data_IF_190622228012
#
_entry.id   IF_190622228012
#
_cell.length_a   1.000
_cell.length_b   1.000
_cell.length_c   1.000
_cell.angle_alpha   90.00
_cell.angle_beta   90.00
_cell.angle_gamma   90.00
#
_symmetry.space_group_name_H-M   'P 1'
#
loop_
_entity.id
_entity.type
_entity.pdbx_description
1 polymer ?
#
# COMPACT_ATOMS: atom_id res chain seq x y z
N UNK A 1 -25.55 -3.26 -8.56
CA UNK A 1 -25.01 -1.96 -7.78
C UNK A 1 -25.70 -1.15 -8.86
N UNK A 2 -25.54 -0.10 -9.60
CA UNK A 2 -25.57 0.63 -10.16
C UNK A 2 -27.10 1.25 -10.50
N UNK A 3 -27.84 0.07 -10.61
CA UNK A 3 -29.61 0.21 -10.64
C UNK A 3 -30.13 0.50 -9.33
N UNK A 4 -29.58 0.30 -8.25
CA UNK A 4 -30.04 -0.09 -7.08
C UNK A 4 -29.87 1.25 -6.33
N UNK A 5 -28.64 2.20 -6.65
CA UNK A 5 -28.44 3.38 -6.02
C UNK A 5 -27.52 4.33 -6.76
N UNK A 6 -28.48 5.10 -7.28
CA UNK A 6 -28.31 5.67 -8.70
C UNK A 6 -27.76 7.66 -7.89
N UNK A 7 -27.65 7.38 -6.70
CA UNK A 7 -26.83 8.61 -6.07
C UNK A 7 -25.72 8.62 -5.22
N UNK A 8 -24.39 7.45 -5.83
CA UNK A 8 -23.74 7.08 -5.17
C UNK A 8 -22.79 7.54 -6.31
N UNK A 9 -22.01 8.11 -6.43
CA UNK A 9 -21.16 9.15 -7.29
C UNK A 9 -19.70 8.89 -7.13
N UNK A 10 -18.92 9.49 -6.12
CA UNK A 10 -17.44 8.62 -5.78
C UNK A 10 -17.72 7.36 -4.84
N UNK A 11 -16.32 6.58 -5.48
CA UNK A 11 -16.53 5.14 -4.20
C UNK A 11 -14.87 5.50 -3.53
N UNK A 12 -14.76 4.96 -2.45
CA UNK A 12 -13.13 4.86 -1.79
C UNK A 12 -13.19 3.07 -1.63
N UNK A 13 -12.34 3.13 -2.26
CA UNK A 13 -12.10 1.47 -2.47
C UNK A 13 -10.93 1.29 -1.18
N UNK A 14 -10.94 0.91 0.01
CA UNK A 14 -9.79 1.23 1.22
C UNK A 14 -9.91 -0.19 1.67
N UNK A 15 -8.52 -0.30 1.68
CA UNK A 15 -8.05 -1.73 2.09
C UNK A 15 -6.54 -1.82 2.41
N UNK A 16 -5.74 -3.23 2.45
CA UNK A 16 -4.35 -3.27 2.51
C UNK A 16 -3.52 -3.83 1.66
N UNK A 17 -2.47 -3.18 1.68
CA UNK A 17 -1.60 -3.49 0.76
C UNK A 17 -0.19 -3.66 0.66
N UNK A 18 1.00 -4.28 0.20
CA UNK A 18 1.75 -4.68 0.01
C UNK A 18 2.79 -3.60 -0.54
N UNK A 19 4.02 -2.61 0.46
CA UNK A 19 4.66 -1.63 0.35
C UNK A 19 5.59 -1.80 -0.35
N UNK A 20 5.89 -1.16 -1.54
CA UNK A 20 6.93 -1.44 -2.25
C UNK A 20 8.39 0.13 -1.81
N UNK A 21 9.39 -0.03 -0.80
CA UNK A 21 9.99 1.19 -0.19
C UNK A 21 10.99 1.46 -1.17
N UNK A 22 11.66 2.83 -1.09
CA UNK A 22 12.49 3.09 -2.06
C UNK A 22 13.38 4.52 -1.56
N UNK A 23 14.76 4.30 -2.15
CA UNK A 23 15.00 5.59 -1.47
C UNK A 23 14.78 7.13 -1.66
N UNK A 24 13.28 6.99 -2.71
CA UNK A 24 12.48 8.08 -2.77
C UNK A 24 11.66 8.51 -1.75
N UNK A 25 10.97 6.58 -1.26
CA UNK A 25 9.64 7.07 -0.78
C UNK A 25 10.04 5.97 0.34
N UNK A 26 10.10 6.26 1.75
CA UNK A 26 10.39 5.59 2.59
C UNK A 26 8.72 5.11 3.11
N UNK A 27 8.82 4.08 2.76
CA UNK A 27 7.42 3.56 2.70
C UNK A 27 7.48 2.39 3.83
N UNK A 28 6.57 3.05 4.82
CA UNK A 28 6.86 1.57 5.83
C UNK A 28 5.08 1.11 6.41
N UNK A 29 5.56 0.20 7.52
CA UNK A 29 4.18 -0.58 7.83
C UNK A 29 3.26 0.47 8.79
N UNK A 30 1.56 0.37 8.37
CA UNK A 30 0.84 1.19 8.50
C UNK A 30 1.00 2.77 7.81
N UNK A 31 1.72 2.88 7.05
CA UNK A 31 1.55 4.04 6.34
C UNK A 31 0.75 3.82 5.24
N UNK A 32 0.00 5.02 4.75
CA UNK A 32 -1.43 4.77 4.00
C UNK A 32 -0.93 5.35 2.38
N UNK A 33 -1.21 4.63 1.19
CA UNK A 33 -1.04 5.39 -0.32
C UNK A 33 -2.05 5.40 -0.73
N UNK A 34 -2.70 6.46 -1.34
CA UNK A 34 -3.35 7.12 -2.20
C UNK A 34 -3.12 6.77 -3.65
N UNK A 35 -4.30 6.45 -4.41
CA UNK A 35 -4.03 6.00 -6.27
C UNK A 35 -3.92 7.60 -6.97
N UNK A 36 -2.91 8.17 -6.89
CA UNK A 36 -3.32 8.72 -7.51
C UNK A 36 -2.51 8.75 -9.24
N UNK A 37 -2.79 9.49 -10.13
CA UNK A 37 -2.43 9.49 -11.74
C UNK A 37 -0.82 9.80 -11.63
N UNK A 38 0.31 9.24 -12.42
CA UNK A 38 1.90 9.49 -12.43
C UNK A 38 2.46 8.94 -13.89
N UNK A 39 2.70 9.72 -14.14
CA UNK A 39 2.77 9.92 -15.61
C UNK A 39 1.29 9.65 -16.25
N UNK A 40 1.78 8.63 -17.18
CA UNK A 40 0.58 8.54 -18.43
C UNK A 40 -0.41 7.25 -17.74
N UNK A 41 -0.41 7.11 -16.42
CA UNK A 41 -1.10 6.04 -15.64
C UNK A 41 -1.87 6.62 -14.69
N UNK A 42 -3.16 5.88 -14.52
CA UNK A 42 -4.41 7.01 -13.93
C UNK A 42 -4.70 6.17 -12.84
N UNK A 43 -3.19 6.27 -11.92
CA UNK A 43 -3.13 5.82 -10.33
C UNK A 43 -2.64 4.23 -9.98
N UNK A 44 -3.33 3.67 -11.06
CA UNK A 44 -3.26 1.95 -10.78
C UNK A 44 -2.68 1.61 -11.89
N UNK A 45 -1.94 0.84 -12.08
CA UNK A 45 -1.26 0.11 -12.99
C UNK A 45 -1.74 -1.81 -12.77
N UNK A 46 -1.96 -2.08 -13.59
CA UNK A 46 -2.27 -3.51 -14.23
C UNK A 46 -1.09 -4.02 -14.71
N UNK A 47 -0.21 -4.57 -13.19
CA UNK A 47 0.82 -4.93 -13.89
C UNK A 47 1.17 -6.24 -14.94
N UNK A 48 0.21 -7.49 -15.22
CA UNK A 48 -0.39 -8.28 -15.99
C UNK A 48 -0.92 -7.86 -17.31
N UNK A 49 -1.03 -6.91 -17.40
CA UNK A 49 -1.62 -5.82 -18.82
C UNK A 49 -0.48 -5.42 -19.43
N UNK A 50 0.03 -6.39 -20.41
CA UNK A 50 1.33 -5.72 -21.14
C UNK A 50 1.49 -7.06 -22.38
N UNK A 51 2.05 -6.27 -23.33
CA UNK A 51 2.80 -7.92 -24.45
C UNK A 51 4.42 -7.98 -24.31
N UNK A 52 4.63 -8.88 -24.34
CA UNK A 52 6.40 -9.46 -24.36
C UNK A 52 6.30 -9.71 -25.51
N UNK A 53 7.03 -8.72 -26.36
CA UNK A 53 8.00 -9.01 -27.48
C UNK A 53 9.19 -9.37 -27.24
N UNK A 54 9.48 -10.47 -28.47
CA UNK A 54 10.71 -11.56 -28.33
C UNK A 54 12.05 -10.74 -28.17
N UNK A 55 12.55 -10.35 -27.29
CA UNK A 55 14.37 -9.83 -27.18
C UNK A 55 13.73 -8.11 -26.85
N UNK A 56 12.83 -8.47 -26.41
CA UNK A 56 12.55 -7.01 -25.66
C UNK A 56 11.67 -6.70 -24.21
N UNK A 57 11.97 -5.92 -23.29
CA UNK A 57 11.29 -5.92 -22.27
C UNK A 57 9.86 -5.75 -22.42
N UNK A 58 8.82 -6.18 -21.32
CA UNK A 58 7.68 -5.96 -21.13
C UNK A 58 7.16 -4.71 -21.49
N UNK A 59 6.16 -4.79 -21.90
CA UNK A 59 5.39 -3.00 -22.26
C UNK A 59 4.09 -3.21 -21.93
N UNK A 60 3.55 -2.74 -20.74
CA UNK A 60 2.48 -2.07 -20.21
C UNK A 60 1.55 -1.76 -21.59
N UNK A 61 0.84 -2.71 -21.55
CA UNK A 61 -0.54 -2.01 -22.71
C UNK A 61 -1.94 -2.51 -22.38
N UNK A 62 -2.03 -0.68 -21.77
CA UNK A 62 -3.23 -0.23 -21.41
C UNK A 62 -3.52 0.62 -20.66
N UNK A 63 -4.25 1.45 -20.41
CA UNK A 63 -3.98 2.39 -18.76
C UNK A 63 -5.89 2.19 -18.38
N UNK A 64 -6.32 1.67 -16.79
CA UNK A 64 -7.15 1.76 -16.09
C UNK A 64 -7.80 3.54 -16.31
N UNK A 65 -8.99 3.56 -16.11
CA UNK A 65 -9.54 4.42 -16.03
C UNK A 65 -8.65 5.12 -14.34
N UNK A 66 -8.80 6.57 -14.49
CA UNK A 66 -8.25 7.37 -13.58
C UNK A 66 -9.42 7.95 -12.70
N UNK A 67 -9.02 8.17 -11.58
CA UNK A 67 -9.92 8.85 -10.65
C UNK A 67 -10.37 10.55 -11.23
N UNK A 68 -11.67 10.86 -11.32
CA UNK A 68 -12.69 12.00 -11.78
C UNK A 68 -11.99 12.93 -11.49
N UNK A 69 -11.50 14.26 -12.29
CA UNK A 69 -10.71 15.65 -11.81
C UNK A 69 -11.21 16.18 -10.17
N UNK A 70 -12.94 16.07 -10.00
CA UNK A 70 -13.02 16.69 -8.66
C UNK A 70 -12.22 16.12 -7.43
N UNK A 71 -12.06 14.62 -7.80
CA UNK A 71 -11.43 13.66 -6.43
C UNK A 71 -10.25 13.68 -6.30
N UNK A 72 -9.23 14.18 -7.49
CA UNK A 72 -8.23 14.79 -7.49
C UNK A 72 -7.95 15.77 -7.11
N UNK A 73 -8.37 17.06 -7.82
CA UNK A 73 -8.41 18.36 -6.96
C UNK A 73 -8.90 18.49 -5.52
N UNK A 74 -9.70 17.29 -4.90
CA UNK A 74 -10.00 17.34 -3.61
C UNK A 74 -8.42 16.85 -2.78
N UNK A 75 -8.05 15.58 -3.32
CA UNK A 75 -6.36 14.85 -2.95
C UNK A 75 -5.78 15.87 -3.10
N UNK A 76 -5.41 16.98 -4.19
CA UNK A 76 -4.18 17.21 -4.18
C UNK A 76 -4.67 18.78 -2.81
N UNK A 77 -6.04 19.18 -2.44
CA UNK A 77 -6.35 20.28 -1.36
C UNK A 77 -5.43 19.69 -0.13
N UNK A 78 -6.48 18.34 0.11
CA UNK A 78 -5.36 17.72 1.39
C UNK A 78 -4.43 17.09 1.69
N UNK A 79 -3.69 16.97 0.22
CA UNK A 79 -1.86 17.19 0.39
C UNK A 79 -1.55 18.54 1.11
N UNK A 80 -2.01 19.48 0.31
CA UNK A 80 -0.99 20.80 0.36
C UNK A 80 -1.42 20.72 1.95
N UNK A 81 -2.64 20.65 2.61
CA UNK A 81 -3.25 20.61 3.91
C UNK A 81 -1.75 19.98 4.64
N UNK A 82 -2.00 18.62 4.61
CA UNK A 82 -0.69 17.75 5.33
C UNK A 82 0.54 18.31 5.55
N UNK A 83 0.87 18.91 4.22
CA UNK A 83 2.44 18.99 3.77
C UNK A 83 3.33 20.16 4.97
N UNK A 84 1.55 21.55 5.15
CA UNK A 84 1.78 22.44 5.74
C UNK A 84 1.31 22.32 7.62
N UNK A 85 0.63 20.78 7.76
CA UNK A 85 -0.24 21.45 9.45
C UNK A 85 0.40 19.91 9.72
N UNK A 86 0.55 18.88 8.75
CA UNK A 86 0.88 17.67 9.42
C UNK A 86 -0.98 16.69 9.59
N UNK A 87 -0.92 15.35 9.82
CA UNK A 87 -2.60 15.17 9.87
C UNK A 87 -2.42 14.67 11.10
N UNK A 88 -3.74 14.85 11.57
CA UNK A 88 -4.14 14.35 13.12
C UNK A 88 -4.63 12.53 12.98
N UNK A 89 -3.99 12.37 11.98
CA UNK A 89 -4.87 10.73 11.76
C UNK A 89 -4.33 9.27 13.32
N UNK A 90 -3.22 9.91 13.90
CA UNK A 90 -2.26 8.78 14.65
C UNK A 90 -3.44 9.06 16.25
N UNK A 91 -3.75 10.46 16.47
CA UNK A 91 -4.90 11.06 17.69
C UNK A 91 -6.29 10.88 17.55
N UNK A 92 -6.69 10.56 16.20
CA UNK A 92 -7.85 10.55 15.90
C UNK A 92 -8.05 8.96 16.12
N UNK A 93 -7.47 8.11 15.35
CA UNK A 93 -7.85 6.88 16.21
C UNK A 93 -7.21 6.44 17.34
N UNK A 94 -6.03 7.16 18.22
CA UNK A 94 -6.34 6.32 19.09
C UNK A 94 -7.26 7.03 20.42
N UNK A 95 -8.12 8.25 19.76
CA UNK A 95 -9.13 8.73 20.97
C UNK A 95 -9.91 7.78 19.99
N UNK A 96 -10.64 7.34 19.19
CA UNK A 96 -11.83 5.94 19.00
C UNK A 96 -11.60 5.19 19.20
N UNK A 97 -10.13 4.77 19.25
CA UNK A 97 -9.80 3.38 20.20
C UNK A 97 -9.62 3.19 21.58
N UNK A 98 -9.35 4.26 22.38
CA UNK A 98 -9.65 4.81 23.60
C UNK A 98 -10.74 4.42 24.44
N UNK A 99 -11.86 4.92 23.54
CA UNK A 99 -13.25 4.68 23.76
C UNK A 99 -13.41 3.13 23.67
N UNK A 100 -13.11 2.37 23.26
CA UNK A 100 -13.55 1.01 22.65
C UNK A 100 -12.69 -0.42 22.88
N UNK A 101 -11.88 -0.70 24.29
CA UNK A 101 -11.39 -1.36 24.88
C UNK A 101 -11.13 -2.93 24.03
N UNK A 102 -11.83 -3.33 23.45
CA UNK A 102 -12.21 -4.60 22.86
C UNK A 102 -11.73 -4.50 21.69
N UNK A 103 -11.96 -3.44 20.62
CA UNK A 103 -11.17 -2.99 19.76
C UNK A 103 -10.17 -2.60 19.73
N UNK A 104 -9.75 -1.60 20.83
CA UNK A 104 -8.22 -1.44 20.92
C UNK A 104 -7.57 -2.46 21.22
N UNK A 105 -7.53 -3.72 21.60
CA UNK A 105 -7.12 -5.30 21.59
C UNK A 105 -6.72 -5.97 20.50
N UNK A 106 -7.91 -5.76 19.41
CA UNK A 106 -7.54 -6.02 18.01
C UNK A 106 -7.03 -4.96 16.85
N UNK A 107 -7.33 -3.99 17.13
CA UNK A 107 -6.89 -2.77 16.00
C UNK A 107 -5.92 -1.81 16.46
N UNK A 108 -5.70 -1.88 17.61
CA UNK A 108 -4.22 -0.97 18.00
C UNK A 108 -3.11 -1.32 17.07
N UNK A 109 -2.61 0.13 16.29
CA UNK A 109 -1.20 -0.06 15.71
C UNK A 109 0.19 -0.91 16.05
N UNK A 110 0.81 -1.84 15.64
CA UNK A 110 1.59 -2.35 16.60
C UNK A 110 2.92 -1.57 16.45
N UNK A 111 3.11 -1.97 17.47
CA UNK A 111 4.61 -1.07 18.02
C UNK A 111 5.70 -0.79 16.44
N UNK A 112 6.33 0.48 16.51
CA UNK A 112 7.21 0.96 15.39
C UNK A 112 8.40 -0.30 15.12
N UNK A 113 8.63 -0.81 16.35
CA UNK A 113 10.29 -2.02 16.30
C UNK A 113 8.90 -3.15 15.49
N UNK A 114 8.09 -3.31 14.77
CA UNK A 114 7.94 -3.98 14.42
C UNK A 114 7.14 -4.31 13.46
N UNK A 115 7.95 -3.06 12.78
CA UNK A 115 8.12 -2.74 11.54
C UNK A 115 9.50 -3.29 10.55
N UNK A 116 9.33 -4.11 10.14
CA UNK A 116 10.80 -4.87 9.68
C UNK A 116 10.96 -5.35 8.15
N UNK A 117 11.67 -4.67 7.44
CA UNK A 117 11.89 -4.71 6.17
C UNK A 117 12.88 -5.29 6.04
N UNK A 118 13.15 -6.38 5.25
CA UNK A 118 14.20 -7.13 4.71
C UNK A 118 15.04 -6.85 3.26
N UNK A 119 16.10 -7.03 3.06
CA UNK A 119 17.00 -7.23 1.72
C UNK A 119 16.02 -8.02 0.90
N UNK A 120 16.28 -7.37 -0.15
CA UNK A 120 15.09 -8.08 -1.35
C UNK A 120 15.76 -9.34 -1.45
N UNK A 121 17.06 -10.01 -1.54
CA UNK A 121 17.83 -11.18 -1.33
C UNK A 121 17.58 -12.43 -0.35
N UNK A 122 17.10 -11.62 0.67
CA UNK A 122 16.21 -12.53 1.60
C UNK A 122 15.24 -13.13 1.27
N UNK A 123 15.19 -14.75 1.27
CA UNK A 123 14.02 -15.10 1.44
C UNK A 123 13.43 -16.19 2.31
N UNK A 124 12.36 -15.30 2.96
CA UNK A 124 11.83 -16.31 4.10
C UNK A 124 11.70 -17.93 4.24
N UNK A 125 12.27 -18.56 4.76
CA UNK A 125 11.90 -20.14 4.84
C UNK A 125 10.44 -20.20 6.18
N UNK A 126 10.17 -20.80 5.16
CA UNK A 126 8.97 -21.40 6.08
C UNK A 126 9.15 -22.64 7.52
N UNK A 127 9.63 -21.72 8.67
CA UNK A 127 9.56 -23.16 9.70
C UNK A 127 8.23 -23.98 9.70
N UNK A 128 8.22 -25.32 10.04
CA UNK A 128 6.97 -26.15 10.45
C UNK A 128 7.10 -25.61 11.60
N UNK A 129 7.68 -25.07 12.34
CA UNK A 129 6.87 -24.38 14.01
C UNK A 129 6.12 -22.82 14.40
N UNK A 130 6.53 -22.02 13.03
CA UNK A 130 6.08 -20.75 13.51
C UNK A 130 6.22 -20.46 12.10
N UNK A 131 5.00 -20.03 11.60
CA UNK A 131 4.94 -18.98 10.16
C UNK A 131 5.37 -17.41 10.33
N UNK A 132 5.56 -17.10 11.75
CA UNK A 132 5.79 -15.72 11.93
C UNK A 132 7.46 -15.32 11.57
N UNK A 133 7.42 -14.18 10.72
CA UNK A 133 8.73 -13.86 9.64
C UNK A 133 9.51 -13.78 10.88
N UNK A 134 9.72 -12.78 12.03
CA UNK A 134 10.22 -12.64 13.46
C UNK A 134 11.07 -13.53 14.07
N UNK A 135 10.18 -14.64 14.04
CA UNK A 135 11.02 -15.74 14.38
C UNK A 135 11.63 -16.87 13.48
N UNK A 136 12.06 -16.52 12.62
CA UNK A 136 12.76 -17.38 11.16
C UNK A 136 13.58 -16.66 10.81
N UNK A 137 13.58 -15.37 10.63
CA UNK A 137 14.92 -14.40 9.85
C UNK A 137 15.67 -13.86 9.96
N UNK A 138 15.88 -13.55 11.28
CA UNK A 138 16.77 -13.02 12.04
C UNK A 138 16.88 -11.39 12.24
N UNK A 139 17.69 -10.89 12.33
CA UNK A 139 18.64 -9.13 12.41
C UNK A 139 19.17 -9.16 11.20
N UNK A 140 19.93 -10.30 10.95
CA UNK A 140 21.41 -9.71 10.02
C UNK A 140 20.90 -9.49 8.36
N UNK A 141 19.51 -9.65 8.40
CA UNK A 141 19.21 -9.21 6.86
C UNK A 141 17.98 -7.67 7.05
N UNK A 142 18.04 -7.09 8.46
CA UNK A 142 17.23 -6.42 8.02
C UNK A 142 17.74 -4.99 8.04
N UNK A 143 16.76 -4.02 6.66
CA UNK A 143 17.34 -3.02 6.31
C UNK A 143 17.54 -2.12 7.75
N UNK A 144 18.59 -1.58 7.36
CA UNK A 144 18.50 -0.09 8.45
C UNK A 144 17.87 0.94 7.96
N UNK A 145 17.01 1.83 8.68
CA UNK A 145 16.45 2.92 8.10
C UNK A 145 16.47 4.02 9.50
N UNK A 146 16.73 5.32 9.06
CA UNK A 146 16.88 6.16 10.02
C UNK A 146 15.52 6.32 10.68
N UNK A 147 15.45 7.03 11.34
CA UNK A 147 14.42 7.64 12.29
C UNK A 147 13.41 8.25 11.51
N UNK A 148 12.22 8.70 11.49
CA UNK A 148 11.86 9.34 10.77
C UNK A 148 11.92 11.01 11.97
N UNK A 149 11.96 12.02 11.30
CA UNK A 149 11.72 13.35 11.92
C UNK A 149 10.42 13.68 12.73
N UNK A 150 11.14 14.44 13.93
CA UNK A 150 9.57 15.21 15.00
C UNK A 150 8.66 15.65 14.00
N UNK A 151 9.21 16.53 12.76
CA UNK A 151 7.88 17.10 11.84
C UNK A 151 7.35 15.86 11.03
N UNK A 152 7.87 14.76 10.94
CA UNK A 152 7.22 13.15 9.89
C UNK A 152 5.89 12.97 10.42
N UNK A 153 5.07 12.78 9.90
CA UNK A 153 3.35 12.35 9.96
C UNK A 153 4.00 10.65 10.52
N UNK A 154 2.87 10.47 11.32
CA UNK A 154 2.99 9.02 12.12
C UNK A 154 1.55 8.31 11.58
N UNK A 155 0.69 7.88 10.98
CA UNK A 155 1.42 7.34 9.81
C UNK A 155 1.90 8.04 8.93
N UNK A 156 2.97 8.15 7.94
CA UNK A 156 2.65 8.60 6.41
C UNK A 156 1.81 8.80 5.56
N UNK A 157 1.37 9.39 4.56
CA UNK A 157 0.15 8.98 3.78
C UNK A 157 1.34 9.72 2.13
N UNK A 158 1.21 8.49 1.29
CA UNK A 158 1.92 8.62 -0.03
C UNK A 158 0.91 8.83 -1.12
N UNK A 159 1.32 9.88 -2.08
CA UNK A 159 0.22 10.09 -3.04
C UNK A 159 1.68 9.13 -4.38
N UNK A 160 0.90 8.36 -4.89
CA UNK A 160 1.18 7.68 -6.60
C UNK A 160 0.80 6.55 -6.92
N UNK A 161 1.73 5.88 -7.30
CA UNK A 161 0.99 4.51 -8.22
C UNK A 161 0.95 3.45 -7.44
N UNK A 162 -0.07 2.60 -7.99
CA UNK A 162 -0.47 1.44 -6.95
C UNK A 162 -0.54 0.15 -7.73
N UNK A 163 0.24 -0.70 -7.48
CA UNK A 163 0.13 -2.05 -8.45
C UNK A 163 -1.10 -3.23 -8.64
N UNK A 164 -1.66 -3.10 -9.26
CA UNK A 164 -2.99 -4.46 -8.91
C UNK A 164 -2.29 -5.92 -9.60
N UNK A 165 -1.63 -6.86 -9.36
CA UNK A 165 -1.18 -8.07 -9.97
C UNK A 165 -2.82 -8.87 -9.59
N UNK A 166 -2.67 -10.10 -10.97
CA UNK A 166 -3.66 -10.31 -11.07
C UNK A 166 -3.69 -11.53 -9.29
N UNK A 167 -2.27 -11.86 -8.88
CA UNK A 167 -1.83 -12.66 -7.87
C UNK A 167 -0.75 -11.83 -6.95
N UNK A 168 -1.05 -12.35 -5.44
CA UNK A 168 -0.48 -11.74 -4.33
C UNK A 168 1.37 -11.39 -5.04
N UNK A 169 1.42 -10.42 -4.62
CA UNK A 169 3.08 -9.98 -4.84
C UNK A 169 3.68 -10.81 -3.68
N UNK A 170 4.84 -11.61 -3.90
CA UNK A 170 5.90 -12.13 -2.88
C UNK A 170 6.90 -11.92 -3.66
N UNK A 171 7.33 -11.43 -4.37
CA UNK A 171 8.77 -11.38 -4.89
C UNK A 171 9.53 -10.04 -4.50
N UNK A 172 10.46 -9.63 -3.67
CA UNK A 172 10.92 -8.59 -3.66
C UNK A 172 11.81 -8.12 -4.47
N UNK A 173 12.27 -8.75 -5.77
CA UNK A 173 12.88 -8.21 -6.90
C UNK A 173 11.93 -8.33 -7.88
N UNK A 174 10.82 -8.61 -8.28
CA UNK A 174 9.89 -7.90 -9.25
C UNK A 174 9.34 -6.63 -8.31
N UNK A 175 8.94 -6.40 -7.09
CA UNK A 175 8.69 -5.49 -6.23
C UNK A 175 9.43 -4.26 -6.96
N UNK A 176 11.01 -4.45 -6.20
CA UNK A 176 12.16 -3.50 -6.59
C UNK A 176 12.23 -3.14 -8.36
N UNK A 177 12.07 -4.12 -9.02
CA UNK A 177 11.44 -3.66 -10.44
C UNK A 177 10.95 -2.62 -10.67
N UNK A 178 9.42 -3.25 -10.35
CA UNK A 178 8.39 -2.26 -10.78
C UNK A 178 8.89 -0.94 -9.62
N UNK A 179 8.81 -0.92 -9.01
CA UNK A 179 9.33 0.54 -8.12
C UNK A 179 10.25 1.57 -8.53
N UNK A 180 11.30 0.84 -9.11
CA UNK A 180 12.24 1.53 -10.15
C UNK A 180 12.08 1.97 -11.28
N UNK A 181 11.00 1.19 -12.04
CA UNK A 181 10.89 1.48 -13.57
C UNK A 181 9.59 2.42 -13.32
N UNK A 182 8.17 1.76 -13.19
CA UNK A 182 7.23 2.24 -12.31
C UNK A 182 6.92 3.29 -12.07
N UNK A 183 7.54 3.48 -10.97
CA UNK A 183 7.00 4.55 -9.44
C UNK A 183 6.18 4.13 -8.92
N UNK A 184 6.50 2.21 -8.85
CA UNK A 184 5.05 1.68 -7.89
C UNK A 184 5.27 1.68 -6.22
N UNK A 185 4.20 2.37 -5.87
CA UNK A 185 4.37 2.54 -4.80
C UNK A 185 3.91 1.42 -3.35
N UNK A 186 2.97 0.39 -3.74
CA UNK A 186 2.40 -0.52 -3.28
C UNK A 186 1.61 -1.21 -4.06
N UNK A 187 1.29 -2.57 -3.84
CA UNK A 187 0.63 -3.92 -4.31
C UNK A 187 -1.08 -3.92 -3.58
N UNK A 188 -1.96 -3.99 -4.02
CA UNK A 188 -2.83 -4.29 -4.08
C UNK A 188 -3.50 -5.99 -4.83
N UNK A 189 -4.94 -5.91 -4.43
CA UNK A 189 -5.13 -6.92 -5.71
C UNK A 189 -7.01 -7.08 -6.18
N UNK A 190 -7.27 -5.84 -6.13
CA UNK A 190 -9.07 -5.78 -6.35
C UNK A 190 -9.11 -4.42 -7.67
N UNK A 191 -8.16 -4.21 -7.38
CA UNK A 191 -8.69 -2.93 -8.22
C UNK A 191 -8.60 -3.10 -9.74
N UNK A 192 -7.74 -3.68 -10.23
CA UNK A 192 -7.90 -3.54 -11.81
C UNK A 192 -9.36 -4.27 -12.46
N UNK A 193 -9.67 -5.69 -11.66
CA UNK A 193 -10.92 -6.47 -11.99
C UNK A 193 -12.25 -5.51 -11.56
N UNK A 194 -11.96 -4.26 -10.88
CA UNK A 194 -12.79 -2.75 -10.44
C UNK A 194 -12.61 -1.23 -11.25
N UNK A 195 -12.02 -1.21 -12.07
CA UNK A 195 -11.35 0.17 -12.20
C UNK A 195 -12.24 0.44 -13.79
N UNK A 196 -12.11 -0.32 -14.50
CA UNK A 196 -13.16 -0.39 -16.06
C UNK A 196 -14.58 -0.09 -15.67
N UNK A 197 -15.03 -0.85 -14.73
CA UNK A 197 -16.88 -0.63 -14.21
C UNK A 197 -16.99 0.37 -13.57
N UNK A 198 -16.39 1.50 -12.58
CA UNK A 198 -16.97 2.04 -11.49
C UNK A 198 -15.47 3.01 -11.08
N UNK A 199 -16.19 4.59 -11.16
CA UNK A 199 -15.62 5.39 -10.80
C UNK A 199 -14.85 5.32 -9.15
N UNK A 200 -13.35 5.30 -8.91
CA UNK A 200 -13.37 4.94 -7.08
C UNK A 200 -11.98 5.91 -7.27
N UNK A 201 -11.30 5.97 -6.17
CA UNK A 201 -10.57 6.61 -5.43
C UNK A 201 -9.95 5.15 -4.59
N UNK A 202 -8.61 4.77 -4.84
CA UNK A 202 -8.13 3.88 -3.99
C UNK A 202 -7.32 4.16 -2.92
N UNK A 203 -7.42 3.42 -1.51
CA UNK A 203 -6.61 3.63 -0.68
C UNK A 203 -5.89 2.62 0.16
N UNK A 204 -4.59 2.17 0.68
CA UNK A 204 -4.52 1.10 0.87
C UNK A 204 -3.38 1.25 2.33
N UNK A 205 -3.63 0.93 3.50
CA UNK A 205 -2.65 1.20 4.59
C UNK A 205 -1.84 -0.23 4.61
N UNK A 206 -0.50 0.56 4.50
CA UNK A 206 1.00 -1.01 4.23
C UNK A 206 0.76 -2.45 5.63
N UNK A 207 0.54 -3.26 5.10
CA UNK A 207 0.45 -4.30 6.05
C UNK A 207 1.42 -5.15 5.97
N UNK A 208 2.04 -4.98 4.66
CA UNK A 208 3.95 -6.11 4.58
C UNK A 208 4.52 -5.44 3.42
N UNK A 209 5.72 -6.01 3.06
CA UNK A 209 6.42 -5.38 1.90
C UNK A 209 6.36 -6.09 0.59
N UNK A 210 4.99 -6.59 0.23
CA UNK A 210 5.16 -7.18 -1.37
C UNK A 210 6.01 -8.30 -1.75
N UNK A 211 6.45 -8.99 -0.20
CA UNK A 211 7.74 -9.77 -0.40
C UNK A 211 7.25 -11.27 0.36
N UNK A 212 8.09 -11.94 0.04
CA UNK A 212 8.20 -13.03 1.30
C UNK A 212 7.84 -13.15 2.68
N UNK A 213 8.36 -11.79 3.37
CA UNK A 213 8.14 -11.85 4.70
C UNK A 213 6.94 -11.23 5.35
N UNK A 214 5.68 -12.05 5.16
CA UNK A 214 4.74 -11.51 6.02
C UNK A 214 4.37 -11.14 7.14
N UNK A 215 3.93 -9.68 7.42
CA UNK A 215 3.80 -9.28 8.66
C UNK A 215 2.46 -9.73 9.33
N UNK A 216 1.97 -10.45 9.78
CA UNK A 216 0.64 -10.82 10.07
C UNK A 216 0.10 -10.30 11.12
N UNK A 217 0.79 -9.21 12.39
CA UNK A 217 0.70 -8.80 12.83
C UNK A 217 -0.18 -7.79 12.62
N UNK A 218 0.41 -6.79 11.65
CA UNK A 218 -0.13 -5.30 10.81
C UNK A 218 -1.62 -5.71 9.66
N UNK A 219 -1.73 -6.87 9.63
CA UNK A 219 -2.64 -7.27 8.59
C UNK A 219 -3.85 -7.43 9.46
N UNK A 220 -3.87 -7.50 10.64
CA UNK A 220 -5.35 -7.02 11.52
C UNK A 220 -5.88 -8.46 11.60
N UNK A 221 -7.43 -8.54 11.56
CA UNK A 221 -8.46 -9.53 11.43
C UNK A 221 -9.22 -8.97 9.87
N UNK A 222 -8.73 -8.24 9.36
CA UNK A 222 -9.67 -7.73 8.20
C UNK A 222 -9.30 -8.61 6.93
N UNK A 223 -8.36 -9.75 6.82
CA UNK A 223 -9.01 -10.81 6.57
C UNK A 223 -10.63 -11.28 5.96
N UNK A 224 -11.81 -10.71 6.43
CA UNK A 224 -12.68 -11.17 6.73
C UNK A 224 -13.63 -9.64 6.23
N UNK A 225 -13.55 -9.07 5.40
CA UNK A 225 -14.98 -8.31 5.15
C UNK A 225 -14.67 -8.63 2.94
#
# INVERSE_FOLDING_TARGET
>A
MLRAFPNIRPRLIVGIGGGAPSPKHDIRLGDVVVGVPFGAKGGVLHHECGKKIQKQEFQFTGSLNQPPQFLLTTVGVLEADYEGQGHGLNERIEEALSKRPRLRKQYARPLAVRDRFYESGHIHRESPTSAACKDNCGEDNLVTREARDDDDDDPMIHYGLIASPDKLMKVATIRDKLTREEGVLCFEMEAAGLMNYFIFLIIREICDYADSHQNKEWQGPLRSV
#
